data_IF_427469239537
#
_entry.id   IF_427469239537
#
_cell.length_a   1.000
_cell.length_b   1.000
_cell.length_c   1.000
_cell.angle_alpha   90.00
_cell.angle_beta   90.00
_cell.angle_gamma   90.00
#
_symmetry.space_group_name_H-M   'P 1'
#
loop_
_entity.id
_entity.type
_entity.pdbx_description
1 polymer ?
#
# COMPACT_ATOMS: atom_id res chain seq x y z
N UNK A 1 14.94 -5.35 -8.41
CA UNK A 1 13.79 -4.64 -7.46
C UNK A 1 13.42 -5.52 -6.59
N UNK A 2 13.30 -5.66 -5.40
CA UNK A 2 12.74 -6.45 -4.30
C UNK A 2 11.23 -5.90 -3.74
N UNK A 3 11.12 -4.99 -4.11
CA UNK A 3 9.87 -3.63 -3.27
C UNK A 3 8.71 -4.01 -4.25
N UNK A 4 8.36 -4.54 -5.51
CA UNK A 4 6.89 -4.85 -5.70
C UNK A 4 6.47 -6.09 -5.81
N UNK A 5 7.62 -7.09 -4.86
CA UNK A 5 7.03 -8.32 -4.65
C UNK A 5 6.52 -8.24 -2.96
N UNK A 6 7.27 -7.16 -2.28
CA UNK A 6 6.82 -6.67 -1.24
C UNK A 6 5.58 -6.24 -1.19
N UNK A 7 5.11 -5.54 -1.43
CA UNK A 7 3.40 -4.73 -2.02
C UNK A 7 2.39 -5.77 -2.41
N UNK A 8 3.07 -6.88 -3.42
CA UNK A 8 1.56 -7.87 -3.63
C UNK A 8 0.97 -8.64 -2.04
N UNK A 9 2.21 -9.49 -1.76
CA UNK A 9 1.70 -9.97 -0.42
C UNK A 9 1.70 -9.36 0.64
N UNK A 10 1.94 -8.38 0.73
CA UNK A 10 1.38 -7.33 1.82
C UNK A 10 0.06 -6.86 1.94
N UNK A 11 -0.45 -6.91 0.39
CA UNK A 11 -1.94 -6.80 -0.51
C UNK A 11 -2.55 -7.88 0.28
N UNK A 12 -2.23 -8.35 0.10
CA UNK A 12 -2.84 -9.94 0.15
C UNK A 12 -3.55 -10.56 1.52
N UNK A 13 -2.06 -10.07 2.68
CA UNK A 13 -2.14 -9.62 3.60
C UNK A 13 -2.95 -8.79 4.70
N UNK A 14 -3.06 -7.46 4.53
CA UNK A 14 -4.24 -6.62 4.25
C UNK A 14 -5.32 -7.18 4.29
N UNK A 15 -6.08 -7.67 3.00
CA UNK A 15 -7.06 -8.38 2.32
C UNK A 15 -7.55 -9.37 3.23
N UNK A 16 -6.53 -10.36 4.12
CA UNK A 16 -7.39 -11.40 4.74
C UNK A 16 -7.37 -10.43 6.26
N UNK A 17 -6.79 -9.21 6.98
CA UNK A 17 -6.77 -9.17 7.69
C UNK A 17 -8.51 -8.04 7.79
N UNK A 18 -8.81 -7.68 6.55
CA UNK A 18 -9.92 -6.90 6.93
C UNK A 18 -11.39 -8.14 7.18
N UNK A 19 -10.91 -9.79 7.46
CA UNK A 19 -12.44 -10.38 7.88
C UNK A 19 -11.76 -10.62 9.73
N UNK A 20 -10.50 -9.88 9.78
CA UNK A 20 -10.35 -10.26 11.23
C UNK A 20 -11.44 -10.41 12.16
N UNK A 21 -11.32 -10.89 13.31
CA UNK A 21 -12.43 -10.86 14.19
C UNK A 21 -12.23 -9.55 14.79
N UNK A 22 -10.86 -9.12 15.34
CA UNK A 22 -10.91 -7.98 15.88
C UNK A 22 -10.96 -6.63 15.27
N UNK A 23 -11.98 -6.15 15.80
CA UNK A 23 -12.70 -4.48 15.01
C UNK A 23 -10.99 -3.46 14.68
N UNK A 24 -10.04 -3.56 16.20
CA UNK A 24 -8.83 -2.82 15.68
C UNK A 24 -7.69 -3.22 14.41
N UNK A 25 -7.66 -4.70 14.50
CA UNK A 25 -7.18 -4.89 13.62
C UNK A 25 -7.60 -5.42 12.01
N UNK A 26 -9.20 -4.69 11.68
CA UNK A 26 -9.94 -4.68 10.61
C UNK A 26 -9.68 -3.12 10.08
N UNK A 27 -9.83 -2.16 11.03
CA UNK A 27 -9.36 -0.82 10.98
C UNK A 27 -8.24 -0.40 10.16
N UNK A 28 -7.43 -0.88 11.04
CA UNK A 28 -5.94 -0.67 10.50
C UNK A 28 -5.49 -1.49 9.08
N UNK A 29 -6.24 -2.48 8.96
CA UNK A 29 -6.11 -3.24 7.59
C UNK A 29 -6.80 -2.13 6.41
N UNK A 30 -7.78 -1.30 6.65
CA UNK A 30 -8.26 -0.49 5.64
C UNK A 30 -7.38 0.51 5.90
N UNK A 31 -6.52 1.10 6.73
CA UNK A 31 -5.72 2.71 6.44
C UNK A 31 -4.59 2.31 5.64
N UNK A 32 -4.23 1.16 5.84
CA UNK A 32 -2.85 0.28 5.34
C UNK A 32 -2.79 0.48 4.25
N UNK A 33 -4.11 -0.68 3.54
CA UNK A 33 -4.54 -0.63 1.95
C UNK A 33 -4.56 0.67 1.22
N UNK A 34 -4.88 1.68 2.30
CA UNK A 34 -4.95 3.48 1.70
C UNK A 34 -4.29 3.57 0.95
N UNK A 35 -3.37 3.62 2.11
CA UNK A 35 -1.63 3.79 2.33
C UNK A 35 -0.71 3.27 1.36
N UNK A 36 -1.09 1.70 1.07
CA UNK A 36 -0.45 1.49 -0.34
C UNK A 36 -0.78 1.24 -1.50
N UNK A 37 -2.23 1.39 -1.97
CA UNK A 37 -3.04 2.43 -3.17
C UNK A 37 -2.31 3.80 -2.83
N UNK A 38 -2.17 4.41 -2.21
CA UNK A 38 -1.30 6.05 -2.48
C UNK A 38 -0.21 5.98 -3.02
N UNK A 39 1.15 5.18 -2.10
CA UNK A 39 2.05 4.73 -2.21
C UNK A 39 3.00 4.14 -3.74
N UNK A 40 1.60 3.81 -4.05
CA UNK A 40 1.68 2.79 -5.37
C UNK A 40 1.10 3.87 -6.66
N UNK A 41 0.40 4.78 -6.43
CA UNK A 41 0.19 5.99 -7.12
C UNK A 41 1.46 6.58 -7.44
N UNK A 42 1.55 7.06 -6.55
CA UNK A 42 2.48 8.00 -6.44
C UNK A 42 3.70 7.86 -6.69
N UNK A 43 4.39 6.28 -6.36
CA UNK A 43 5.99 5.09 -6.75
C UNK A 43 5.45 4.83 -8.91
N UNK A 44 4.17 4.66 -9.10
CA UNK A 44 3.92 5.15 -10.47
C UNK A 44 3.91 6.50 -11.16
N UNK A 45 3.58 7.75 -10.37
CA UNK A 45 4.04 9.07 -10.80
C UNK A 45 5.49 9.62 -10.68
N UNK A 46 6.40 8.46 -11.53
CA UNK A 46 7.60 9.22 -12.16
C UNK A 46 7.82 10.33 -12.58
N UNK A 47 6.53 10.62 -13.09
CA UNK A 47 6.84 11.76 -13.61
C UNK A 47 6.83 13.37 -12.28
N UNK A 48 6.53 12.99 -11.47
CA UNK A 48 6.83 13.48 -10.22
C UNK A 48 8.12 13.87 -10.10
N UNK A 49 9.07 12.84 -9.77
CA UNK A 49 10.50 13.08 -9.97
C UNK A 49 11.15 14.01 -10.95
N UNK A 50 10.41 13.58 -12.04
CA UNK A 50 10.83 15.11 -13.08
C UNK A 50 10.38 16.08 -13.23
N UNK A 51 9.42 16.61 -12.58
CA UNK A 51 8.87 17.84 -11.98
C UNK A 51 9.73 18.85 -11.11
N UNK A 52 9.91 17.80 -9.47
CA UNK A 52 11.17 18.82 -8.97
C UNK A 52 12.32 18.73 -8.99
N UNK A 53 13.23 18.76 -10.08
CA UNK A 53 14.13 18.63 -10.76
C UNK A 53 15.23 17.74 -9.88
N UNK A 54 16.30 16.92 -10.98
CA UNK A 54 17.50 16.41 -10.53
C UNK A 54 18.30 17.95 -9.82
#
# INVERSE_FOLDING_TARGET
ALGVMGSKKARETLEKALNDPDEPVRDSAVVALSNLEFMEKLSKNEKFAKLTGG
#
